data_IF_721739341725
#
_entry.id   IF_721739341725
#
_cell.length_a   1.000
_cell.length_b   1.000
_cell.length_c   1.000
_cell.angle_alpha   90.00
_cell.angle_beta   90.00
_cell.angle_gamma   90.00
#
_symmetry.space_group_name_H-M   'P 1'
#
loop_
_entity.id
_entity.type
_entity.pdbx_description
1 polymer ?
#
# COMPACT_ATOMS: atom_id res chain seq x y z
N UNK A 1 29.57 30.40 13.57
CA UNK A 1 29.90 29.37 12.10
C UNK A 1 30.20 28.00 12.76
N UNK A 2 31.10 27.61 13.80
CA UNK A 2 31.27 26.41 14.20
C UNK A 2 29.83 25.38 14.43
N UNK A 3 28.89 26.03 14.75
CA UNK A 3 27.69 25.28 14.58
C UNK A 3 26.80 25.11 13.54
N UNK A 4 27.02 25.39 12.61
CA UNK A 4 26.59 25.27 10.99
C UNK A 4 26.85 23.93 10.80
N UNK A 5 27.96 23.08 10.78
CA UNK A 5 28.28 21.92 10.76
C UNK A 5 27.51 20.90 11.02
N UNK A 6 27.24 20.95 12.53
CA UNK A 6 26.62 20.28 13.37
C UNK A 6 25.48 20.23 12.80
N UNK A 7 24.21 21.23 12.18
CA UNK A 7 22.86 21.54 11.69
C UNK A 7 22.53 20.36 10.50
N UNK A 8 24.52 20.48 9.88
CA UNK A 8 23.44 19.89 8.46
C UNK A 8 23.69 18.12 8.51
N UNK A 9 24.74 17.79 9.72
CA UNK A 9 24.93 16.69 9.85
C UNK A 9 23.22 15.77 10.26
N UNK A 10 22.43 16.76 10.66
CA UNK A 10 21.27 16.26 10.96
C UNK A 10 20.47 15.81 10.43
N UNK A 11 20.31 16.62 9.09
CA UNK A 11 19.66 16.14 7.44
C UNK A 11 19.87 15.09 7.00
N UNK A 12 21.13 14.44 7.36
CA UNK A 12 21.85 13.42 6.48
C UNK A 12 21.24 12.30 6.66
N UNK A 13 19.72 12.28 7.69
CA UNK A 13 19.01 10.83 7.88
C UNK A 13 18.18 10.47 6.41
N UNK A 14 19.35 9.34 5.92
CA UNK A 14 18.19 9.09 4.69
C UNK A 14 17.07 8.60 4.91
N UNK A 15 15.91 8.91 4.44
CA UNK A 15 14.68 8.83 5.22
C UNK A 15 14.30 7.21 4.22
N UNK A 16 14.60 5.79 4.59
CA UNK A 16 14.14 5.16 3.83
C UNK A 16 13.08 4.64 3.59
N UNK A 17 12.59 5.31 2.20
CA UNK A 17 11.32 4.79 2.01
C UNK A 17 10.94 3.09 1.88
N UNK A 18 10.10 2.82 2.13
CA UNK A 18 9.60 1.58 2.50
C UNK A 18 9.63 0.56 0.98
N UNK A 19 10.84 -0.11 0.74
CA UNK A 19 11.04 -0.78 -0.37
C UNK A 19 9.97 -1.93 -0.73
N UNK A 20 9.67 -1.74 -2.12
CA UNK A 20 9.23 -3.05 -2.58
C UNK A 20 9.71 -4.76 -2.42
N UNK A 21 10.76 -4.80 -2.04
CA UNK A 21 11.09 -6.11 -1.40
C UNK A 21 10.75 -6.05 0.37
N UNK A 22 10.52 -4.86 1.00
CA UNK A 22 9.70 -4.80 2.21
C UNK A 22 8.51 -5.33 2.12
N UNK A 23 7.97 -4.51 1.10
CA UNK A 23 6.87 -4.76 0.96
C UNK A 23 5.79 -6.30 0.49
N UNK A 24 7.01 -6.77 -0.18
CA UNK A 24 6.52 -7.88 -0.33
C UNK A 24 6.99 -9.17 0.75
N UNK A 25 7.84 -9.22 1.13
CA UNK A 25 7.76 -9.81 2.28
C UNK A 25 7.38 -9.63 3.52
N UNK A 26 6.84 -8.36 3.86
CA UNK A 26 5.87 -7.63 5.07
C UNK A 26 4.44 -8.58 4.72
N UNK A 27 4.47 -8.20 3.80
CA UNK A 27 2.40 -8.58 3.30
C UNK A 27 2.33 -10.27 2.76
N UNK A 28 3.18 -10.87 2.74
CA UNK A 28 3.19 -12.23 3.08
C UNK A 28 3.31 -12.85 4.32
N UNK A 29 4.44 -12.08 5.43
CA UNK A 29 3.93 -12.27 6.54
C UNK A 29 2.45 -12.32 7.10
N UNK A 30 1.85 -11.23 6.62
CA UNK A 30 0.70 -10.64 6.71
C UNK A 30 -0.66 -11.66 6.34
N UNK A 31 -0.53 -11.99 5.64
CA UNK A 31 -1.07 -13.25 4.24
C UNK A 31 -1.36 -14.40 5.76
N UNK A 32 -0.23 -14.68 6.16
CA UNK A 32 0.40 -16.31 7.09
C UNK A 32 -0.38 -15.89 8.16
N UNK A 33 -0.39 -14.48 9.01
CA UNK A 33 -1.51 -14.07 10.11
C UNK A 33 -2.66 -14.27 9.76
N UNK A 34 -2.95 -14.33 8.49
CA UNK A 34 -4.68 -13.89 8.52
C UNK A 34 -5.14 -15.26 8.39
N UNK A 35 -3.97 -16.18 7.51
CA UNK A 35 -4.46 -17.93 7.47
C UNK A 35 -4.06 -18.39 8.93
N UNK A 36 -3.64 -17.89 9.77
CA UNK A 36 -3.41 -18.48 11.29
C UNK A 36 -2.22 -19.30 10.96
N UNK A 37 -1.74 -19.13 10.67
CA UNK A 37 -0.01 -19.87 10.40
C UNK A 37 1.16 -19.66 11.52
N UNK A 38 1.68 -20.59 11.95
CA UNK A 38 2.32 -20.89 12.92
C UNK A 38 4.08 -19.58 12.30
N UNK A 39 4.54 -18.92 12.47
CA UNK A 39 5.81 -18.37 12.40
C UNK A 39 6.93 -18.70 13.52
N UNK A 40 8.16 -19.21 12.71
CA UNK A 40 9.23 -19.06 13.74
C UNK A 40 9.96 -17.80 13.58
N UNK A 41 9.47 -16.94 12.71
CA UNK A 41 9.95 -15.21 12.77
C UNK A 41 9.54 -14.18 13.82
N UNK A 42 10.56 -14.29 14.31
CA UNK A 42 10.07 -13.46 15.87
C UNK A 42 10.19 -12.08 15.68
N UNK A 43 10.31 -11.38 14.13
CA UNK A 43 9.54 -10.36 13.51
C UNK A 43 8.46 -10.54 12.62
N UNK A 44 7.45 -11.50 12.89
CA UNK A 44 6.51 -12.05 11.67
C UNK A 44 5.36 -10.99 12.18
N UNK A 45 5.20 -10.74 13.22
CA UNK A 45 3.89 -9.89 13.72
C UNK A 45 4.04 -7.92 13.60
N UNK A 46 5.45 -7.55 13.39
CA UNK A 46 6.15 -6.48 13.18
C UNK A 46 6.17 -6.55 11.58
N UNK A 47 6.56 -7.25 10.95
CA UNK A 47 6.05 -7.72 9.50
C UNK A 47 5.15 -6.94 9.14
N UNK A 48 3.95 -7.96 9.26
CA UNK A 48 2.34 -8.37 9.41
C UNK A 48 1.81 -7.03 9.73
N UNK A 49 2.15 -6.47 10.69
CA UNK A 49 1.60 -5.33 11.14
C UNK A 49 2.06 -4.06 10.07
N UNK A 50 3.38 -3.78 9.68
CA UNK A 50 4.00 -2.93 8.61
C UNK A 50 2.80 -2.92 7.32
N UNK A 51 2.88 -4.35 6.72
CA UNK A 51 2.32 -4.39 5.49
C UNK A 51 0.70 -4.02 6.01
N UNK A 52 0.21 -4.36 6.95
CA UNK A 52 -1.19 -3.66 7.18
C UNK A 52 -1.41 -2.62 6.91
N UNK A 53 -0.79 -1.79 7.51
CA UNK A 53 -0.57 -0.30 8.17
C UNK A 53 0.07 0.44 7.21
N UNK A 54 0.64 -0.25 6.06
CA UNK A 54 0.61 0.45 5.10
C UNK A 54 -0.13 0.58 4.00
N UNK A 55 -0.66 -0.88 3.66
CA UNK A 55 -1.36 -0.82 2.76
C UNK A 55 -3.26 0.05 2.76
N UNK A 56 -3.39 -0.41 4.21
CA UNK A 56 -4.57 0.20 5.14
C UNK A 56 -4.67 2.11 4.90
N UNK A 57 -3.20 2.72 5.11
CA UNK A 57 -3.20 3.53 5.14
C UNK A 57 -3.31 4.29 3.49
N UNK A 58 -2.77 3.48 2.66
CA UNK A 58 -2.89 3.73 1.51
C UNK A 58 -3.81 4.06 0.83
N UNK A 59 -4.92 2.47 1.46
CA UNK A 59 -6.32 2.69 0.86
C UNK A 59 -7.01 4.23 1.63
N UNK A 60 -6.78 4.57 2.48
CA UNK A 60 -7.43 5.29 3.52
C UNK A 60 -7.22 6.96 3.00
N UNK A 61 -6.04 6.90 2.51
CA UNK A 61 -5.52 8.61 2.09
C UNK A 61 -6.08 8.24 0.50
N UNK A 62 -6.08 7.55 -0.67
CA UNK A 62 -6.72 7.72 -1.05
C UNK A 62 -8.42 7.96 -1.32
N UNK A 63 -9.35 7.43 -0.50
CA UNK A 63 -10.24 7.64 0.08
C UNK A 63 -10.02 9.00 0.02
N UNK A 64 -9.88 9.48 1.47
CA UNK A 64 -9.41 11.38 1.51
C UNK A 64 -9.54 11.82 -0.22
N UNK A 65 -8.51 11.50 -0.66
CA UNK A 65 -8.08 12.63 -1.89
C UNK A 65 -9.41 12.08 -3.04
N UNK A 66 -10.03 11.07 -3.47
CA UNK A 66 -11.40 11.32 -3.92
C UNK A 66 -12.42 11.94 -3.63
N UNK A 67 -12.99 12.27 -2.13
CA UNK A 67 -13.27 12.92 -1.75
C UNK A 67 -13.36 14.45 -1.63
N UNK A 68 -11.65 15.19 -1.66
CA UNK A 68 -11.68 16.44 -1.87
C UNK A 68 -11.81 16.51 -3.10
N UNK A 69 -11.47 15.61 -4.09
CA UNK A 69 -11.37 15.81 -5.61
C UNK A 69 -13.08 16.02 -6.64
N UNK A 70 -13.69 15.18 -5.39
CA UNK A 70 -15.77 15.65 -5.38
C UNK A 70 -15.45 16.79 -5.26
N UNK A 71 -15.10 17.77 -4.50
CA UNK A 71 -15.49 19.08 -4.10
C UNK A 71 -15.41 19.92 -5.58
N UNK A 72 -14.06 19.82 -6.16
CA UNK A 72 -14.00 20.36 -7.32
C UNK A 72 -14.70 19.43 -8.56
N UNK A 73 -15.87 18.64 -8.24
CA UNK A 73 -16.18 18.35 -9.74
C UNK A 73 -15.49 16.99 -10.22
N UNK A 74 -14.26 16.41 -9.69
CA UNK A 74 -13.46 15.87 -10.72
C UNK A 74 -13.25 14.33 -9.75
N UNK A 75 -13.67 12.93 -10.42
CA UNK A 75 -13.53 12.34 -9.97
C UNK A 75 -12.88 11.09 -10.40
N UNK A 76 -11.48 10.69 -8.86
CA UNK A 76 -10.76 9.96 -9.76
C UNK A 76 -10.80 8.71 -10.19
N UNK A 77 -11.92 7.81 -9.39
CA UNK A 77 -12.11 6.25 -9.99
C UNK A 77 -10.87 5.64 -10.48
N UNK A 78 -9.88 5.47 -9.50
CA UNK A 78 -8.99 4.51 -9.41
C UNK A 78 -9.01 2.96 -9.10
N UNK A 79 -9.83 3.21 -7.98
CA UNK A 79 -10.24 1.98 -7.39
C UNK A 79 -10.71 2.34 -6.77
N UNK A 80 -12.45 0.91 -6.37
CA UNK A 80 -13.91 1.63 -5.41
C UNK A 80 -13.49 0.22 -4.79
N UNK A 81 -13.36 0.63 -3.04
CA UNK A 81 -13.13 -0.12 -1.97
C UNK A 81 -15.06 -0.67 -1.70
N UNK A 82 -15.13 -1.91 -1.23
CA UNK A 82 -16.74 -2.18 -1.59
C UNK A 82 -16.52 -2.09 0.56
N UNK A 83 -17.65 -1.91 1.26
CA UNK A 83 -17.68 -1.76 2.76
C UNK A 83 -18.06 -3.11 2.94
N UNK A 84 -16.87 -3.73 3.38
CA UNK A 84 -16.66 -5.01 3.25
C UNK A 84 -15.96 -5.46 5.04
N UNK A 85 -16.45 -6.13 5.48
CA UNK A 85 -15.50 -6.54 7.76
C UNK A 85 -14.40 -6.87 7.64
N UNK A 86 -14.18 -7.40 6.18
CA UNK A 86 -12.61 -8.61 5.89
C UNK A 86 -12.03 -7.52 4.42
N UNK A 87 -12.05 -6.33 4.84
CA UNK A 87 -11.86 -5.68 3.19
C UNK A 87 -10.23 -5.63 3.95
N UNK A 88 -9.52 -5.29 5.14
CA UNK A 88 -8.09 -5.36 5.49
C UNK A 88 -7.57 -6.46 4.64
N UNK A 89 -8.08 -7.90 4.99
CA UNK A 89 -7.49 -8.84 4.22
C UNK A 89 -7.38 -9.16 2.86
N UNK A 90 -8.30 -8.64 2.74
CA UNK A 90 -8.42 -8.22 1.38
C UNK A 90 -7.82 -7.43 0.26
N UNK A 91 -7.19 -6.21 0.73
CA UNK A 91 -6.38 -5.50 0.63
C UNK A 91 -4.95 -6.07 0.49
N UNK A 92 -4.30 -6.88 1.65
CA UNK A 92 -3.44 -7.62 1.73
C UNK A 92 -3.02 -8.57 0.66
N UNK A 93 -4.32 -9.33 0.41
CA UNK A 93 -3.95 -10.33 -0.30
C UNK A 93 -4.16 -9.65 -2.28
N UNK A 94 -4.71 -8.38 -2.20
CA UNK A 94 -4.58 -8.02 -3.48
C UNK A 94 -3.23 -7.57 -3.91
N UNK A 95 -1.85 -7.21 -3.16
CA UNK A 95 -0.85 -6.83 -2.81
C UNK A 95 -0.16 -7.65 -2.95
N UNK A 96 -0.20 -8.95 -2.40
CA UNK A 96 0.55 -10.04 -2.04
C UNK A 96 0.54 -10.73 -3.84
N UNK A 97 -1.03 -11.04 -4.38
CA UNK A 97 -0.87 -10.97 -5.37
C UNK A 97 -0.34 -10.29 -6.87
N UNK A 98 -0.32 -9.51 -6.55
CA UNK A 98 -0.15 -8.09 -7.84
C UNK A 98 2.12 -8.01 -7.09
N UNK A 99 2.30 -8.39 -6.48
CA UNK A 99 4.08 -8.37 -6.35
C UNK A 99 4.57 -9.41 -6.74
N UNK A 100 4.02 -10.65 -6.37
CA UNK A 100 4.69 -12.02 -6.76
C UNK A 100 4.57 -11.51 -8.63
N UNK A 101 3.58 -11.13 -9.19
CA UNK A 101 3.65 -11.13 -10.78
C UNK A 101 4.62 -10.05 -11.30
N UNK A 102 5.27 -9.32 -10.07
CA UNK A 102 5.94 -8.12 -10.49
C UNK A 102 7.38 -8.81 -10.63
N UNK A 103 8.48 -8.32 -10.98
CA UNK A 103 9.99 -8.72 -11.38
C UNK A 103 11.13 -8.42 -10.06
N UNK A 104 11.55 -9.02 -9.53
CA UNK A 104 12.24 -8.50 -7.97
C UNK A 104 13.33 -7.12 -8.15
N UNK A 105 13.49 -6.85 -9.30
CA UNK A 105 14.62 -5.80 -9.38
C UNK A 105 13.16 -4.65 -10.27
N UNK A 106 12.10 -5.05 -9.66
CA UNK A 106 11.72 -3.78 -10.34
C UNK A 106 12.08 -2.05 -10.11
N UNK A 107 11.88 -0.76 -10.85
CA UNK A 107 11.97 0.33 -10.82
C UNK A 107 10.71 1.04 -9.70
N UNK A 108 9.32 0.02 -10.21
CA UNK A 108 8.44 1.07 -9.65
C UNK A 108 8.77 1.27 -7.85
N UNK A 109 7.86 1.99 -7.62
CA UNK A 109 7.90 2.66 -6.07
C UNK A 109 6.61 1.94 -6.05
N UNK A 110 7.12 1.47 -4.28
CA UNK A 110 6.25 0.78 -3.34
C UNK A 110 4.34 1.50 -3.56
N UNK A 111 4.46 2.63 -3.22
CA UNK A 111 2.96 3.31 -3.91
C UNK A 111 2.49 2.29 -4.87
N UNK A 112 2.99 3.30 -6.32
CA UNK A 112 3.19 2.17 -7.46
C UNK A 112 2.56 1.25 -6.97
N UNK A 113 3.09 0.47 -6.60
CA UNK A 113 3.05 -1.22 -7.14
C UNK A 113 1.58 -1.45 -6.05
N UNK A 114 0.90 -1.02 -4.72
CA UNK A 114 -0.67 -0.87 -3.90
C UNK A 114 -0.94 -0.21 -5.12
N UNK A 115 -0.85 0.57 -5.55
CA UNK A 115 -2.11 1.15 -6.23
C UNK A 115 -2.28 0.94 -7.45
N UNK A 116 -1.31 0.02 -8.03
CA UNK A 116 -1.75 -0.83 -9.52
C UNK A 116 -2.56 -2.57 -8.76
N UNK A 117 -1.86 -3.06 -7.74
CA UNK A 117 -2.74 -3.81 -7.12
C UNK A 117 -4.68 -3.50 -6.49
N UNK A 118 -4.03 -2.54 -5.86
CA UNK A 118 -5.85 -2.08 -5.41
C UNK A 118 -6.91 -1.86 -7.07
N UNK A 119 -6.14 -1.26 -7.64
CA UNK A 119 -6.94 -0.48 -8.56
C UNK A 119 -7.44 -2.07 -9.53
N UNK A 120 -6.72 -2.78 -9.64
CA UNK A 120 -6.68 -4.52 -10.60
C UNK A 120 -7.64 -5.38 -9.87
N UNK A 121 -7.70 -5.12 -8.71
CA UNK A 121 -8.58 -5.89 -7.40
C UNK A 121 -10.15 -5.59 -7.13
N UNK A 122 -10.15 -3.91 -7.18
CA UNK A 122 -11.08 -3.47 -6.60
C UNK A 122 -11.71 -2.42 -8.08
N UNK A 123 -11.61 -2.76 -9.14
CA UNK A 123 -12.13 -1.59 -9.97
C UNK A 123 -13.10 -1.49 -10.07
N UNK A 124 -13.85 0.15 -9.95
CA UNK A 124 -14.80 1.18 -10.31
C UNK A 124 -15.70 0.86 -11.18
N UNK A 125 -17.12 -0.38 -11.12
CA UNK A 125 -18.05 -0.35 -11.81
C UNK A 125 -19.08 0.34 -12.65
N UNK A 126 -18.75 1.56 -12.64
CA UNK A 126 -19.32 3.05 -13.18
C UNK A 126 -18.67 3.06 -14.62
N UNK A 127 -17.71 2.71 -15.05
CA UNK A 127 -16.94 2.48 -16.32
C UNK A 127 -18.14 1.94 -16.94
N UNK A 128 -18.74 1.53 -17.11
CA UNK A 128 -19.40 0.82 -18.13
C UNK A 128 -20.97 1.38 -18.33
N UNK A 129 -21.56 2.12 -17.86
CA UNK A 129 -22.82 3.01 -17.61
C UNK A 129 -22.43 4.58 -18.59
N UNK A 130 -21.30 5.24 -19.31
CA UNK A 130 -21.33 6.19 -19.74
C UNK A 130 -21.44 6.00 -21.21
N UNK A 131 -21.87 4.68 -22.00
CA UNK A 131 -22.20 4.39 -23.03
C UNK A 131 -23.62 4.29 -23.29
N UNK A 132 -24.66 5.07 -23.18
CA UNK A 132 -26.45 5.50 -23.82
C UNK A 132 -26.03 6.84 -24.13
#
# INVERSE_FOLDING_TARGET
MKYLWLIAALFAGQAYAYSPDELRGDCQAAEEMYAKQKSSDPYHSIRSARCIAYVAGFADSYAISDYLAEKIGVKLNAFCLPNDPDLSMRLVRAVVIHVERVPPNTTMSTATLVAGALAKAFPCSEALESKK
#
